data_IF_019180758688
#
_entry.id   IF_019180758688
#
_cell.length_a   1.000
_cell.length_b   1.000
_cell.length_c   1.000
_cell.angle_alpha   90.00
_cell.angle_beta   90.00
_cell.angle_gamma   90.00
#
_symmetry.space_group_name_H-M   'P 1'
#
loop_
_entity.id
_entity.type
_entity.pdbx_description
1 polymer ?
#
# COMPACT_ATOMS: atom_id res chain seq x y z
N UNK A 1 0.22 -13.89 -22.77
CA UNK A 1 0.70 -14.29 -21.33
C UNK A 1 2.01 -15.60 -22.00
N UNK A 2 1.62 -16.41 -23.28
CA UNK A 2 2.88 -17.36 -23.47
C UNK A 2 3.07 -17.85 -22.19
N UNK A 3 2.23 -18.35 -21.05
CA UNK A 3 2.16 -19.49 -20.19
C UNK A 3 2.23 -21.17 -20.75
N UNK A 4 2.99 -22.43 -20.07
CA UNK A 4 2.40 -23.30 -20.62
C UNK A 4 1.38 -23.76 -20.00
N UNK A 5 0.24 -24.72 -20.61
CA UNK A 5 -0.97 -25.05 -20.19
C UNK A 5 -0.62 -25.88 -19.16
N UNK A 6 0.18 -26.45 -19.18
CA UNK A 6 0.76 -27.69 -17.66
C UNK A 6 0.57 -26.88 -16.44
N UNK A 7 1.38 -25.70 -16.52
CA UNK A 7 1.46 -24.72 -15.49
C UNK A 7 0.44 -23.87 -15.32
N UNK A 8 -0.20 -23.55 -15.99
CA UNK A 8 -2.10 -23.18 -15.74
C UNK A 8 -3.21 -24.06 -15.04
N UNK A 9 -2.92 -25.36 -16.01
CA UNK A 9 -3.42 -26.64 -15.16
C UNK A 9 -3.24 -27.13 -13.75
N UNK A 10 -2.00 -26.97 -13.64
CA UNK A 10 -1.52 -27.19 -12.18
C UNK A 10 -2.20 -25.82 -11.08
N UNK A 11 -1.90 -24.89 -11.68
CA UNK A 11 -2.30 -23.50 -10.57
C UNK A 11 -3.98 -23.67 -10.86
N UNK A 12 -4.70 -24.02 -11.71
CA UNK A 12 -6.18 -24.36 -11.40
C UNK A 12 -6.79 -25.47 -10.94
N UNK A 13 -5.90 -26.48 -10.42
CA UNK A 13 -6.09 -27.83 -9.55
C UNK A 13 -5.76 -27.17 -7.77
N UNK A 14 -4.82 -26.40 -7.92
CA UNK A 14 -4.40 -25.89 -7.27
C UNK A 14 -5.80 -25.47 -6.29
N UNK A 15 -6.23 -24.33 -6.87
CA UNK A 15 -7.21 -23.49 -6.48
C UNK A 15 -8.54 -23.46 -6.42
N UNK A 16 -9.08 -25.10 -7.27
CA UNK A 16 -10.30 -25.69 -7.29
C UNK A 16 -11.12 -26.46 -6.30
N UNK A 17 -12.17 -26.63 -6.01
CA UNK A 17 -12.50 -27.01 -4.50
C UNK A 17 -12.10 -26.82 -3.52
N UNK A 18 -11.20 -25.51 -3.04
CA UNK A 18 -10.97 -25.63 -1.97
C UNK A 18 -11.76 -25.77 -0.54
N UNK A 19 -11.28 -26.65 0.55
CA UNK A 19 -12.46 -25.90 1.57
C UNK A 19 -11.30 -25.42 2.92
N UNK A 20 -11.88 -24.66 3.64
CA UNK A 20 -10.84 -24.55 4.64
C UNK A 20 -11.80 -24.25 5.82
N UNK A 21 -11.27 -24.50 7.30
CA UNK A 21 -11.64 -24.21 8.24
C UNK A 21 -11.12 -23.65 9.41
N UNK A 22 -11.57 -22.94 10.56
CA UNK A 22 -11.10 -21.59 10.95
C UNK A 22 -10.60 -22.33 12.43
N UNK A 23 -9.29 -22.54 13.11
CA UNK A 23 -9.80 -23.10 14.33
C UNK A 23 -9.38 -21.83 15.03
N UNK A 24 -10.24 -21.71 16.30
CA UNK A 24 -10.27 -20.85 17.30
C UNK A 24 -10.02 -21.24 18.75
N UNK A 25 -9.62 -20.13 19.38
CA UNK A 25 -9.48 -21.39 21.25
C UNK A 25 -10.81 -21.68 21.39
N UNK A 26 -11.32 -21.56 21.05
CA UNK A 26 -13.05 -22.42 21.26
C UNK A 26 -13.52 -23.37 20.77
N UNK A 27 -12.81 -24.29 19.92
CA UNK A 27 -13.21 -25.16 18.68
C UNK A 27 -12.94 -25.23 17.20
N UNK A 28 -12.96 -25.60 16.40
CA UNK A 28 -12.75 -25.69 14.94
C UNK A 28 -14.06 -25.62 14.00
N UNK A 29 -14.14 -24.91 13.58
CA UNK A 29 -15.21 -24.43 12.76
C UNK A 29 -15.50 -25.68 11.74
N UNK A 30 -16.86 -25.71 11.27
CA UNK A 30 -17.38 -26.59 10.20
C UNK A 30 -16.04 -26.58 8.95
N UNK A 31 -15.90 -27.34 7.85
CA UNK A 31 -16.00 -26.70 6.75
C UNK A 31 -16.70 -25.86 5.79
N UNK A 32 -15.95 -25.01 4.99
CA UNK A 32 -16.30 -24.26 4.28
C UNK A 32 -15.49 -24.20 2.69
N UNK A 33 -16.58 -24.16 1.65
CA UNK A 33 -15.84 -23.38 0.44
C UNK A 33 -15.03 -22.62 0.31
N UNK A 34 -13.73 -22.63 -0.53
CA UNK A 34 -13.55 -21.16 -0.47
C UNK A 34 -13.75 -21.24 -2.33
N UNK A 35 -14.90 -19.87 -2.29
CA UNK A 35 -14.66 -18.95 -3.55
C UNK A 35 -13.92 -18.47 -4.04
N UNK A 36 -13.28 -17.50 -3.50
CA UNK A 36 -12.55 -16.37 -3.64
C UNK A 36 -11.62 -15.89 -3.10
N UNK A 37 -10.28 -15.32 -3.98
CA UNK A 37 -9.04 -15.36 -2.82
C UNK A 37 -8.22 -15.89 -3.53
N UNK A 38 -6.80 -15.63 -2.42
CA UNK A 38 -5.53 -16.16 -2.88
C UNK A 38 -5.24 -16.88 -1.12
N UNK A 39 -4.74 -17.82 -1.48
CA UNK A 39 -4.26 -18.16 0.22
C UNK A 39 -2.96 -17.91 0.70
N UNK A 40 -3.80 -17.68 2.09
CA UNK A 40 -3.20 -17.01 2.72
C UNK A 40 -1.65 -17.93 2.75
N UNK A 41 -0.26 -16.92 2.97
CA UNK A 41 0.95 -18.63 3.47
C UNK A 41 1.22 -19.18 2.13
N UNK A 42 0.41 -19.25 1.00
CA UNK A 42 1.02 -20.07 -0.11
C UNK A 42 1.98 -18.71 -0.62
N UNK A 43 3.40 -19.72 -1.15
CA UNK A 43 4.28 -18.94 -1.97
C UNK A 43 4.04 -18.69 -3.27
N UNK A 44 2.94 -18.94 -3.95
CA UNK A 44 2.75 -18.25 -5.48
C UNK A 44 1.39 -17.35 -5.09
N UNK A 45 1.19 -16.77 -3.86
CA UNK A 45 -0.25 -16.26 -3.68
C UNK A 45 0.07 -14.48 -3.93
N UNK A 46 1.46 -14.36 -3.60
CA UNK A 46 1.61 -13.02 -3.62
C UNK A 46 2.08 -12.46 -5.40
N UNK A 47 2.65 -13.56 -5.68
CA UNK A 47 2.36 -13.26 -7.32
C UNK A 47 1.40 -13.48 -8.12
N UNK A 48 0.34 -14.19 -7.72
CA UNK A 48 -0.97 -13.97 -8.27
C UNK A 48 -1.71 -13.05 -7.95
N UNK A 49 -1.24 -12.38 -6.93
CA UNK A 49 -2.40 -11.44 -6.37
C UNK A 49 -1.29 -9.99 -7.32
N UNK A 50 -0.13 -9.96 -7.48
CA UNK A 50 0.78 -8.69 -8.59
C UNK A 50 0.54 -9.09 -9.69
N UNK A 51 -0.03 -10.52 -10.17
CA UNK A 51 -0.41 -10.52 -11.73
C UNK A 51 -1.88 -10.16 -12.02
N UNK A 52 -3.06 -10.06 -11.05
CA UNK A 52 -4.23 -9.72 -11.25
C UNK A 52 -4.06 -7.92 -11.26
N UNK A 53 -3.15 -7.66 -10.40
CA UNK A 53 -3.48 -6.18 -9.63
C UNK A 53 -2.78 -5.44 -11.22
N UNK A 54 -1.38 -5.97 -11.54
CA UNK A 54 -1.34 -5.47 -13.12
C UNK A 54 -1.86 -5.47 -14.42
N UNK A 55 -2.65 -6.89 -14.02
CA UNK A 55 -3.93 -6.71 -15.46
C UNK A 55 -4.90 -5.33 -15.23
N UNK A 56 -5.39 -5.16 -13.57
CA UNK A 56 -6.56 -4.32 -13.39
C UNK A 56 -6.08 -2.74 -13.94
N UNK A 57 -4.31 -2.72 -14.19
CA UNK A 57 -3.88 -1.38 -14.09
C UNK A 57 -3.21 -1.03 -15.42
N UNK A 58 -3.55 -2.30 -16.63
CA UNK A 58 -3.12 -1.95 -17.94
C UNK A 58 -4.62 -1.88 -18.60
N UNK A 59 -5.59 -2.78 -17.90
CA UNK A 59 -6.73 -2.43 -18.61
C UNK A 59 -7.31 -0.76 -18.24
N UNK A 60 -6.67 -0.68 -17.15
CA UNK A 60 -7.67 1.00 -16.43
C UNK A 60 -6.70 1.97 -17.94
N UNK A 61 -5.67 1.47 -18.69
CA UNK A 61 -4.97 2.35 -19.53
C UNK A 61 -4.13 3.38 -18.42
N UNK A 62 -4.31 3.65 -17.17
CA UNK A 62 -3.24 4.25 -16.63
C UNK A 62 -2.37 5.27 -17.52
N UNK A 63 -1.22 4.42 -17.80
CA UNK A 63 -0.42 4.80 -18.59
C UNK A 63 -0.12 5.41 -19.58
N UNK A 64 -1.76 5.50 -20.27
CA UNK A 64 -2.10 6.09 -21.62
C UNK A 64 -2.96 7.60 -21.18
N UNK A 65 -3.07 7.42 -19.67
CA UNK A 65 -3.88 8.61 -19.37
C UNK A 65 -3.21 10.35 -19.10
N UNK A 66 -3.62 11.11 -19.93
CA UNK A 66 -2.68 12.54 -19.33
C UNK A 66 -2.88 12.58 -18.42
N UNK A 67 -3.65 11.90 -17.20
CA UNK A 67 -3.43 12.54 -15.92
C UNK A 67 -2.84 11.85 -14.77
N UNK A 68 -2.18 12.54 -13.95
CA UNK A 68 -1.39 12.46 -13.15
C UNK A 68 -0.26 13.53 -12.83
N UNK A 69 1.16 13.08 -11.91
CA UNK A 69 1.84 14.55 -11.66
C UNK A 69 3.37 14.22 -12.51
N UNK A 70 3.30 15.48 -13.56
CA UNK A 70 4.89 15.36 -14.09
C UNK A 70 5.99 15.31 -13.41
N UNK A 71 6.80 14.92 -13.58
CA UNK A 71 7.86 14.75 -12.73
C UNK A 71 8.84 14.91 -13.79
N UNK A 72 10.05 15.22 -14.18
CA UNK A 72 11.40 15.43 -15.51
C UNK A 72 10.74 14.89 -16.51
N UNK A 73 9.20 15.28 -17.04
CA UNK A 73 8.82 14.73 -18.04
C UNK A 73 8.66 13.41 -18.67
N UNK A 74 8.45 12.76 -17.09
CA UNK A 74 7.00 11.93 -17.47
C UNK A 74 6.53 11.99 -16.11
N UNK A 75 5.49 11.28 -16.79
CA UNK A 75 4.21 11.08 -15.70
C UNK A 75 4.00 10.16 -15.01
N UNK A 76 3.69 10.43 -13.38
CA UNK A 76 3.49 9.61 -12.65
C UNK A 76 1.99 9.67 -11.84
N UNK A 77 1.15 8.56 -12.32
CA UNK A 77 0.14 8.53 -11.55
C UNK A 77 -0.20 7.73 -10.93
N UNK A 78 0.24 6.44 -10.73
CA UNK A 78 0.30 5.73 -9.51
C UNK A 78 1.81 5.18 -9.09
N UNK A 79 1.63 4.53 -7.81
CA UNK A 79 2.77 4.05 -7.04
C UNK A 79 2.18 3.16 -6.14
N UNK A 80 2.61 1.81 -6.22
CA UNK A 80 2.11 0.51 -6.05
C UNK A 80 2.87 -0.30 -5.02
N UNK A 81 2.52 -0.82 -3.86
CA UNK A 81 3.54 -1.96 -3.26
C UNK A 81 2.30 -2.42 -2.46
N UNK A 82 2.68 -3.89 -2.99
CA UNK A 82 2.03 -5.30 -2.47
C UNK A 82 0.10 -4.81 -2.90
N UNK A 83 -0.51 -4.72 -1.73
CA UNK A 83 -2.09 -4.59 -1.70
C UNK A 83 -2.08 -3.17 -2.06
N UNK A 84 -1.45 -2.21 -1.17
CA UNK A 84 -1.69 -0.48 -1.16
C UNK A 84 -1.19 -0.23 -2.77
N UNK A 85 -2.48 0.33 -3.28
CA UNK A 85 -1.78 1.17 -3.98
C UNK A 85 -2.62 2.54 -4.32
N UNK A 86 -1.28 3.42 -4.44
CA UNK A 86 -1.85 4.60 -4.21
C UNK A 86 -2.00 5.33 -5.88
N UNK A 87 -3.12 6.69 -5.94
CA UNK A 87 -3.05 7.22 -6.94
C UNK A 87 -2.71 8.65 -6.83
N UNK A 88 -2.12 9.37 -8.14
CA UNK A 88 -1.78 10.79 -7.96
C UNK A 88 -2.14 11.38 -9.46
N UNK A 89 -2.55 12.96 -9.27
CA UNK A 89 -3.13 13.60 -10.09
C UNK A 89 -3.04 14.75 -10.03
N UNK A 90 -2.54 16.37 -10.51
CA UNK A 90 -2.57 17.21 -10.79
C UNK A 90 -4.10 18.19 -9.90
N UNK A 91 -5.10 17.77 -10.99
CA UNK A 91 -6.61 17.84 -9.91
C UNK A 91 -7.56 16.98 -9.66
N UNK A 92 -8.16 17.41 -8.84
CA UNK A 92 -9.19 16.27 -8.22
C UNK A 92 -10.12 15.12 -9.38
N UNK A 93 -10.43 16.07 -10.29
CA UNK A 93 -11.53 15.76 -11.47
C UNK A 93 -10.50 14.38 -12.33
N UNK A 94 -8.76 14.85 -12.49
CA UNK A 94 -7.94 14.23 -12.78
C UNK A 94 -8.39 12.86 -11.99
N UNK A 95 -7.94 12.95 -10.82
CA UNK A 95 -7.96 11.88 -9.44
C UNK A 95 -9.15 11.09 -9.69
N UNK A 96 -10.39 11.34 -9.92
CA UNK A 96 -11.46 11.16 -9.67
C UNK A 96 -11.53 9.86 -10.77
N UNK A 97 -11.23 10.14 -12.17
CA UNK A 97 -11.38 9.72 -14.04
C UNK A 97 -10.13 9.30 -13.12
N UNK A 98 -8.71 9.00 -13.09
CA UNK A 98 -8.04 7.56 -12.53
C UNK A 98 -9.29 6.15 -11.73
N UNK A 99 -9.42 6.95 -10.51
CA UNK A 99 -9.73 6.30 -9.34
C UNK A 99 -11.01 5.86 -9.98
N UNK A 100 -12.03 6.20 -11.35
CA UNK A 100 -13.44 5.49 -11.31
C UNK A 100 -12.94 4.16 -12.33
N UNK A 101 -11.44 4.39 -13.10
CA UNK A 101 -10.93 3.27 -14.06
C UNK A 101 -10.36 2.10 -13.64
N UNK A 102 -10.09 2.37 -12.17
CA UNK A 102 -9.32 1.30 -11.80
C UNK A 102 -10.50 0.00 -10.90
N UNK A 103 -11.54 1.53 -10.71
CA UNK A 103 -12.60 0.75 -9.70
C UNK A 103 -13.52 -0.52 -10.77
N UNK A 104 -13.89 0.31 -12.09
CA UNK A 104 -14.10 -0.64 -13.26
C UNK A 104 -14.06 -1.77 -13.64
N UNK A 105 -12.52 -1.77 -13.77
CA UNK A 105 -11.83 -2.82 -14.37
C UNK A 105 -11.46 -3.51 -13.02
N UNK A 106 -11.30 -3.10 -12.07
CA UNK A 106 -11.48 -3.95 -10.72
C UNK A 106 -12.63 -4.98 -10.29
N UNK A 107 -13.68 -4.53 -10.36
CA UNK A 107 -15.19 -5.08 -10.17
C UNK A 107 -15.21 -6.06 -11.12
N UNK A 108 -14.56 -6.18 -12.86
CA UNK A 108 -14.80 -6.93 -13.34
C UNK A 108 -13.95 -8.17 -13.31
N UNK A 109 -12.86 -7.94 -12.48
CA UNK A 109 -12.32 -9.60 -12.21
C UNK A 109 -12.77 -9.99 -10.69
N UNK A 110 -13.68 -9.15 -9.97
CA UNK A 110 -13.85 -9.58 -8.52
C UNK A 110 -13.81 -8.81 -7.26
N UNK A 111 -12.59 -7.56 -7.59
CA UNK A 111 -12.33 -6.84 -6.77
C UNK A 111 -12.89 -6.01 -6.65
N UNK A 112 -13.35 -5.29 -5.05
CA UNK A 112 -13.59 -4.53 -4.92
C UNK A 112 -13.27 -3.34 -4.05
N UNK A 113 -12.78 -2.06 -4.78
CA UNK A 113 -12.47 -1.06 -3.86
C UNK A 113 -12.69 -1.06 -2.52
N UNK A 114 -12.24 -0.71 -1.27
CA UNK A 114 -12.57 -0.12 -0.01
C UNK A 114 -13.12 1.03 0.02
N UNK A 115 -13.68 2.01 -0.03
CA UNK A 115 -14.00 2.81 -0.61
C UNK A 115 -13.81 3.71 0.94
N UNK A 116 -14.20 3.36 2.46
CA UNK A 116 -13.92 3.93 4.03
C UNK A 116 -12.34 3.57 4.01
N UNK A 117 -11.74 2.65 3.85
CA UNK A 117 -10.38 2.47 3.73
C UNK A 117 -9.54 3.83 2.61
N UNK A 118 -9.79 3.62 1.36
CA UNK A 118 -9.58 4.82 0.68
C UNK A 118 -9.51 6.45 1.54
N UNK A 119 -8.44 6.69 1.51
CA UNK A 119 -8.04 7.83 1.90
C UNK A 119 -7.41 9.14 0.89
N UNK A 120 -8.08 10.79 0.77
CA UNK A 120 -7.30 11.29 -0.06
C UNK A 120 -6.83 12.39 1.25
N UNK A 121 -5.60 12.43 0.57
CA UNK A 121 -4.61 13.64 0.32
C UNK A 121 -4.31 15.09 -0.42
N UNK A 122 -5.13 16.22 0.58
CA UNK A 122 -5.28 17.31 -0.46
C UNK A 122 -5.10 18.50 -0.21
N UNK A 123 -4.17 19.65 -0.38
CA UNK A 123 -3.80 21.05 0.13
C UNK A 123 -5.16 21.51 0.73
N UNK A 124 -6.47 21.97 0.16
CA UNK A 124 -7.37 21.81 0.65
C UNK A 124 -8.32 20.90 0.94
N UNK A 125 -9.01 20.92 2.19
CA UNK A 125 -9.82 20.06 2.16
C UNK A 125 -11.25 20.38 1.88
N UNK A 126 -11.24 19.10 0.72
CA UNK A 126 -12.46 19.21 0.27
C UNK A 126 -13.47 18.03 0.96
N UNK A 127 -15.01 18.20 1.17
CA UNK A 127 -15.58 16.91 1.05
C UNK A 127 -15.94 16.43 -0.94
N UNK A 128 -15.85 15.27 -0.75
CA UNK A 128 -15.24 14.58 -1.78
C UNK A 128 -15.92 13.21 -1.37
N UNK A 129 -16.76 12.40 -2.50
CA UNK A 129 -17.58 11.41 -3.17
C UNK A 129 -17.82 10.31 -3.89
N UNK A 130 -17.38 8.96 -3.78
CA UNK A 130 -17.61 8.50 -4.76
C UNK A 130 -18.81 7.16 -4.65
N UNK A 131 -19.39 7.18 -6.00
CA UNK A 131 -20.95 6.70 -5.54
C UNK A 131 -21.72 7.22 -4.56
N UNK A 132 -21.20 8.32 -4.14
CA UNK A 132 -22.79 9.00 -3.23
C UNK A 132 -21.99 8.10 -1.79
N UNK A 133 -20.83 7.49 -1.27
CA UNK A 133 -19.94 7.46 -0.25
C UNK A 133 -19.25 8.20 -0.39
N UNK A 134 -19.28 9.03 0.92
CA UNK A 134 -18.34 10.07 1.26
C UNK A 134 -16.95 9.50 1.56
N UNK A 135 -15.17 10.22 0.94
CA UNK A 135 -14.67 9.26 1.33
C UNK A 135 -14.13 10.52 2.52
N UNK A 136 -12.85 9.80 2.87
CA UNK A 136 -11.93 10.36 4.26
C UNK A 136 -11.17 11.43 3.54
N UNK A 137 -11.02 12.92 3.45
CA UNK A 137 -9.80 13.80 3.17
C UNK A 137 -9.20 14.47 4.63
N UNK A 138 -7.74 13.80 4.54
CA UNK A 138 -6.30 13.85 5.41
C UNK A 138 -5.68 14.76 5.11
N UNK A 139 -4.73 15.47 6.05
CA UNK A 139 -4.13 15.78 5.84
C UNK A 139 -2.61 15.46 5.81
N UNK A 140 -2.82 14.08 6.34
CA UNK A 140 -1.55 13.30 6.00
C UNK A 140 -1.85 11.82 6.14
N UNK A 141 -0.74 11.04 5.47
CA UNK A 141 -1.19 9.57 6.00
C UNK A 141 0.39 8.83 5.71
N UNK A 142 0.49 7.49 5.94
CA UNK A 142 1.79 6.84 6.06
C UNK A 142 1.44 5.89 4.90
N UNK A 143 2.32 5.83 3.92
CA UNK A 143 2.64 5.22 2.72
C UNK A 143 4.02 4.60 2.89
N UNK A 144 4.17 2.92 2.50
CA UNK A 144 5.53 2.50 2.71
C UNK A 144 6.32 3.16 3.95
N UNK A 145 5.39 2.85 4.74
CA UNK A 145 6.25 3.63 6.22
C UNK A 145 6.75 5.35 6.54
N UNK A 146 6.48 5.81 5.35
CA UNK A 146 6.75 6.86 5.10
C UNK A 146 5.47 8.09 5.25
N UNK A 147 5.71 9.40 6.14
CA UNK A 147 4.36 10.25 6.00
C UNK A 147 4.71 11.21 4.97
N UNK A 148 3.40 11.38 4.42
CA UNK A 148 3.07 12.11 3.25
C UNK A 148 2.26 12.93 3.86
N UNK A 149 2.38 14.25 3.36
CA UNK A 149 1.45 15.73 3.65
C UNK A 149 1.04 15.98 2.72
N UNK A 150 -0.55 16.42 2.45
CA UNK A 150 -1.36 17.44 1.60
C UNK A 150 -0.22 18.23 0.92
N UNK A 151 -0.51 19.59 1.59
CA UNK A 151 0.80 19.65 1.99
C UNK A 151 2.28 19.64 1.26
N UNK A 152 2.58 18.47 1.06
CA UNK A 152 4.00 17.78 0.39
C UNK A 152 5.37 17.93 1.05
N UNK A 153 5.34 18.78 2.48
CA UNK A 153 6.59 19.15 3.15
C UNK A 153 6.84 17.99 3.77
N UNK A 154 7.88 17.70 3.19
CA UNK A 154 8.88 16.58 3.79
C UNK A 154 9.62 16.75 5.34
N UNK A 155 9.29 18.24 5.36
CA UNK A 155 9.86 18.43 6.74
C UNK A 155 9.10 17.47 7.80
N UNK A 156 8.19 17.11 7.87
CA UNK A 156 7.68 16.55 9.05
C UNK A 156 7.77 15.59 9.13
N UNK A 157 8.23 14.49 7.90
CA UNK A 157 8.65 13.07 7.76
C UNK A 157 10.37 12.92 8.61
N UNK A 158 10.83 13.65 8.03
CA UNK A 158 12.81 13.95 8.27
C UNK A 158 12.43 13.84 10.21
N UNK A 159 11.51 14.77 10.47
CA UNK A 159 11.45 15.17 12.23
C UNK A 159 11.01 13.85 12.12
N UNK A 160 9.85 13.37 11.82
CA UNK A 160 9.35 12.03 12.60
C UNK A 160 10.61 10.69 12.63
N UNK A 161 11.36 10.34 11.49
CA UNK A 161 12.43 9.84 11.32
C UNK A 161 13.53 9.94 12.56
N UNK A 162 13.95 11.44 12.59
CA UNK A 162 14.93 11.70 13.56
C UNK A 162 14.84 11.34 15.27
N UNK A 163 13.08 11.59 15.47
CA UNK A 163 12.53 11.11 16.46
C UNK A 163 12.66 9.83 16.80
N UNK A 164 12.14 8.61 15.82
CA UNK A 164 12.03 7.79 15.67
C UNK A 164 13.79 7.06 15.91
N UNK A 165 14.57 7.24 15.36
CA UNK A 165 16.07 7.35 15.53
C UNK A 165 16.84 7.30 16.82
N UNK A 166 16.37 8.34 17.45
CA UNK A 166 16.61 8.50 18.55
C UNK A 166 15.89 7.80 19.75
N UNK A 167 14.68 7.57 19.81
CA UNK A 167 13.50 6.57 20.70
C UNK A 167 14.00 5.28 20.52
N UNK A 168 15.32 4.51 19.19
CA UNK A 168 16.13 3.52 19.51
C UNK A 168 17.03 3.50 20.21
N UNK A 169 17.91 4.90 19.56
CA UNK A 169 18.88 5.02 20.63
C UNK A 169 18.90 5.23 22.11
N UNK A 170 17.31 6.22 22.67
CA UNK A 170 17.23 5.77 23.79
C UNK A 170 17.28 4.36 24.34
N UNK A 171 16.40 3.84 24.12
CA UNK A 171 16.36 2.36 24.13
C UNK A 171 17.77 1.40 24.15
N UNK A 172 18.13 1.45 23.19
CA UNK A 172 19.47 0.97 23.42
C UNK A 172 20.69 1.79 24.51
N UNK A 173 20.86 2.71 24.72
CA UNK A 173 21.51 3.48 25.89
C UNK A 173 21.16 2.76 26.89
N UNK A 174 19.99 2.76 27.11
CA UNK A 174 19.01 1.44 28.34
C UNK A 174 19.77 0.22 28.62
N UNK A 175 20.09 -0.33 27.30
CA UNK A 175 20.73 -1.59 27.29
C UNK A 175 22.02 -1.66 27.24
N UNK A 176 22.77 -0.93 26.37
CA UNK A 176 24.19 -0.53 26.87
C UNK A 176 24.72 -0.06 27.84
N UNK A 177 23.98 0.73 28.98
CA UNK A 177 24.16 0.74 30.17
C UNK A 177 24.05 -0.34 31.44
N UNK A 178 23.06 -0.95 30.70
CA UNK A 178 23.20 -2.63 31.60
C UNK A 178 24.48 -3.04 31.14
N UNK A 179 24.62 -3.36 29.95
CA UNK A 179 25.79 -3.75 29.56
C UNK A 179 27.20 -2.83 29.56
N UNK A 180 27.44 -1.79 30.25
CA UNK A 180 28.58 -1.00 30.58
C UNK A 180 28.75 -1.35 31.48
N UNK A 181 28.31 -2.28 32.43
CA UNK A 181 28.62 -2.60 33.87
C UNK A 181 28.96 -3.60 33.48
N UNK A 182 29.00 -4.46 32.60
CA UNK A 182 29.57 -5.85 31.40
C UNK A 182 31.11 -5.21 31.04
N UNK A 183 30.83 -3.96 30.35
CA UNK A 183 31.67 -4.34 29.32
C UNK A 183 32.46 -2.31 29.53
N UNK A 184 32.67 -2.14 30.63
CA UNK A 184 34.05 -0.95 31.27
C UNK A 184 35.00 -0.99 30.40
N UNK A 185 35.52 -1.44 29.04
CA UNK A 185 36.81 -1.64 28.62
C UNK A 185 36.51 -1.43 26.76
N UNK A 186 36.59 0.04 26.04
CA UNK A 186 36.70 0.67 24.83
C UNK A 186 35.37 1.15 24.18
N UNK A 187 35.84 2.61 24.32
CA UNK A 187 35.04 3.51 23.52
C UNK A 187 35.38 4.07 22.04
N UNK A 188 34.95 4.78 21.41
CA UNK A 188 33.60 5.56 20.85
C UNK A 188 33.43 6.23 19.56
N UNK A 189 32.25 6.25 18.96
CA UNK A 189 31.42 6.97 18.44
C UNK A 189 31.88 7.12 16.96
N UNK A 190 30.36 7.29 15.91
CA UNK A 190 30.76 8.11 14.78
C UNK A 190 29.39 8.83 14.66
N UNK A 191 28.81 9.75 13.53
CA UNK A 191 27.51 10.57 13.46
C UNK A 191 27.66 10.62 12.39
N UNK A 192 26.60 11.64 12.04
CA UNK A 192 25.94 11.75 9.97
C UNK A 192 24.71 12.26 9.87
N UNK A 193 24.70 13.05 9.15
CA UNK A 193 23.34 13.93 8.82
C UNK A 193 22.71 13.81 7.45
N UNK A 194 21.77 14.30 7.33
CA UNK A 194 20.53 14.94 5.65
C UNK A 194 20.46 15.30 5.02
N UNK A 195 19.23 15.11 3.94
CA UNK A 195 18.44 16.60 3.08
C UNK A 195 17.60 16.02 3.02
N UNK A 196 16.81 17.37 1.48
CA UNK A 196 15.21 17.73 1.53
C UNK A 196 14.18 17.58 0.41
N UNK A 197 13.18 18.41 0.69
CA UNK A 197 12.05 18.18 0.04
C UNK A 197 11.79 18.62 -1.63
N UNK A 198 10.38 17.92 -2.15
CA UNK A 198 9.06 18.93 -2.77
C UNK A 198 8.25 17.95 -2.90
N UNK A 199 7.13 18.68 -3.35
CA UNK A 199 5.48 18.61 -3.32
C UNK A 199 4.79 17.77 -3.92
N UNK A 200 3.91 17.18 -3.67
CA UNK A 200 3.35 15.75 -4.40
C UNK A 200 1.83 15.36 -3.67
N UNK A 201 0.80 14.84 -4.75
CA UNK A 201 -0.52 14.64 -4.50
C UNK A 201 -0.88 13.20 -4.32
N UNK A 202 -1.50 12.35 -3.27
CA UNK A 202 -1.45 11.09 -3.09
C UNK A 202 -2.54 10.90 -2.69
N UNK A 203 -3.15 9.28 -2.53
CA UNK A 203 -4.53 9.05 -2.66
C UNK A 203 -3.86 7.65 -2.35
N UNK A 204 -4.24 6.35 -1.26
CA UNK A 204 -4.21 5.43 -0.79
C UNK A 204 -5.09 4.45 -0.92
N UNK A 205 -5.26 3.24 -1.42
CA UNK A 205 -6.64 2.26 -1.93
C UNK A 205 -6.42 0.77 -1.42
N UNK A 206 -6.90 0.99 -0.40
CA UNK A 206 -7.03 -0.48 0.25
C UNK A 206 -8.13 -1.71 -0.57
N UNK A 207 -7.71 -2.24 -1.34
CA UNK A 207 -8.46 -3.74 -2.26
C UNK A 207 -8.59 -4.89 -0.83
N UNK A 208 -10.31 -4.85 -0.93
CA UNK A 208 -10.59 -5.98 0.13
C UNK A 208 -11.16 -7.21 -0.41
N UNK A 209 -10.55 -8.21 -0.74
CA UNK A 209 -10.89 -9.84 -1.31
C UNK A 209 -12.27 -10.50 -0.12
N UNK A 210 -13.50 -10.50 -1.26
CA UNK A 210 -14.73 -11.31 -0.42
C UNK A 210 -14.40 -12.52 0.24
#
# INVERSE_FOLDING_TARGET
MGIPDHLTCLLRNLYAGKEATVRTGHGTTDWFQIGKGVCQGCLFSPCLFNLYAEYIMRNARLEEAQAGIKIAGRNFNNLRYADDTTLMAESEEELKSLLTKVKEESEKVGLKLNIQKTNMASGPITSWEIDGEGVETVSDFIFGGSKITADGDCSHEIKRHLLLGRKVMTNLDSILEKQRHYFANKGPSCQGCGFSSGHVWMSKLDCEER
#
